data_IF_777609271957
#
_entry.id   IF_777609271957
#
_cell.length_a   1.000
_cell.length_b   1.000
_cell.length_c   1.000
_cell.angle_alpha   90.00
_cell.angle_beta   90.00
_cell.angle_gamma   90.00
#
_symmetry.space_group_name_H-M   'P 1'
#
loop_
_entity.id
_entity.type
_entity.pdbx_description
1 polymer ?
#
# COMPACT_ATOMS: atom_id res chain seq x y z
N UNK A 1 10.17 -9.63 23.10
CA UNK A 1 9.67 -8.97 21.81
C UNK A 1 8.96 -7.71 21.74
N UNK A 2 7.73 -7.54 23.21
CA UNK A 2 7.24 -6.67 23.50
C UNK A 2 8.23 -5.17 23.33
N UNK A 3 9.62 -5.44 24.22
CA UNK A 3 10.49 -4.67 24.26
C UNK A 3 11.14 -3.85 23.05
N UNK A 4 11.10 -4.77 21.90
CA UNK A 4 12.04 -4.17 20.47
C UNK A 4 10.57 -3.27 19.90
N UNK A 5 9.24 -3.05 20.11
CA UNK A 5 7.95 -2.72 19.72
C UNK A 5 8.15 -1.41 20.36
N UNK A 6 7.84 -1.18 21.53
CA UNK A 6 8.38 -0.21 22.43
C UNK A 6 9.55 0.62 21.97
N UNK A 7 10.88 0.21 21.86
CA UNK A 7 11.87 0.94 20.92
C UNK A 7 11.58 1.59 20.19
N UNK A 8 11.06 0.95 19.09
CA UNK A 8 11.01 1.45 18.07
C UNK A 8 9.57 2.58 17.92
N UNK A 9 8.60 2.35 18.52
CA UNK A 9 7.59 3.69 18.99
C UNK A 9 8.49 4.44 19.39
N UNK A 10 9.34 4.71 20.24
CA UNK A 10 9.87 5.68 21.18
C UNK A 10 10.76 6.57 19.68
N UNK A 11 11.25 6.23 18.64
CA UNK A 11 12.21 6.49 17.99
C UNK A 11 11.08 7.33 16.75
N UNK A 12 9.63 7.23 17.05
CA UNK A 12 8.91 7.62 16.43
C UNK A 12 8.24 9.15 16.68
N UNK A 13 8.78 10.17 15.95
CA UNK A 13 8.46 11.69 15.96
C UNK A 13 6.97 12.00 15.63
N UNK A 14 6.34 12.89 16.29
CA UNK A 14 4.83 13.30 16.36
C UNK A 14 4.01 12.97 14.98
N UNK A 15 5.58 14.08 14.41
CA UNK A 15 4.40 14.45 12.68
C UNK A 15 4.99 12.86 12.01
N UNK A 16 5.63 11.84 12.51
CA UNK A 16 5.54 10.91 11.74
C UNK A 16 4.29 9.66 12.05
N UNK A 17 4.22 9.70 13.54
CA UNK A 17 2.50 9.76 13.41
C UNK A 17 1.61 9.71 13.08
N UNK A 18 1.23 11.05 12.48
CA UNK A 18 0.47 11.57 11.14
C UNK A 18 0.10 10.79 10.17
N UNK A 19 2.12 11.17 9.57
CA UNK A 19 2.00 10.11 8.39
C UNK A 19 1.80 8.71 8.21
N UNK A 20 1.96 8.08 9.57
CA UNK A 20 1.99 6.40 9.56
C UNK A 20 0.34 6.86 9.16
N UNK A 21 -1.00 7.30 10.34
CA UNK A 21 -2.30 7.14 9.98
C UNK A 21 -2.76 7.87 8.36
N UNK A 22 -1.98 8.55 7.76
CA UNK A 22 -2.28 9.26 6.25
C UNK A 22 -1.93 7.79 5.80
N UNK A 23 -0.90 7.18 5.67
CA UNK A 23 -0.48 5.93 4.69
C UNK A 23 -1.60 4.82 5.46
N UNK A 24 -2.20 4.31 6.69
CA UNK A 24 -3.02 3.56 7.15
C UNK A 24 -4.78 3.99 5.77
N UNK A 25 -4.77 5.22 5.88
CA UNK A 25 -6.13 5.70 5.29
C UNK A 25 -5.81 5.45 3.61
N UNK A 26 -4.74 5.36 3.41
CA UNK A 26 -4.36 5.41 1.29
C UNK A 26 -4.42 3.92 1.74
N UNK A 27 -3.92 2.87 2.38
CA UNK A 27 -3.88 1.44 2.28
C UNK A 27 -5.56 1.15 2.65
N UNK A 28 -6.29 1.84 3.20
CA UNK A 28 -8.02 0.99 3.31
C UNK A 28 -8.16 1.40 1.89
N UNK A 29 -7.96 2.80 1.31
CA UNK A 29 -8.68 3.54 -0.24
C UNK A 29 -8.39 2.60 -1.10
N UNK A 30 -6.78 1.87 -1.19
CA UNK A 30 -6.05 0.73 -2.35
C UNK A 30 -7.14 -0.24 -1.70
N UNK A 31 -7.55 -1.00 -0.63
CA UNK A 31 -8.28 -1.99 -0.60
C UNK A 31 -10.09 -1.52 -1.32
N UNK A 32 -10.41 -0.86 -0.83
CA UNK A 32 -11.76 -0.14 -1.47
C UNK A 32 -11.67 -0.50 -3.12
N UNK A 33 -10.51 -0.05 -3.94
CA UNK A 33 -10.10 0.09 -5.28
C UNK A 33 -9.67 -1.33 -5.83
N UNK A 34 -9.25 -2.16 -4.31
CA UNK A 34 -8.97 -3.58 -5.42
C UNK A 34 -10.04 -4.33 -5.15
N UNK A 35 -11.30 -4.38 -4.77
CA UNK A 35 -12.51 -4.86 -3.92
C UNK A 35 -13.26 -4.45 -5.06
N UNK A 36 -13.15 -3.11 -6.11
CA UNK A 36 -13.94 -2.57 -7.04
C UNK A 36 -13.36 -3.45 -8.45
N UNK A 37 -11.72 -3.60 -8.42
CA UNK A 37 -11.46 -4.42 -9.69
C UNK A 37 -11.85 -5.55 -9.83
N UNK A 38 -11.77 -6.11 -8.73
CA UNK A 38 -12.36 -7.52 -8.56
C UNK A 38 -13.96 -7.80 -9.37
N UNK A 39 -14.86 -6.80 -8.48
CA UNK A 39 -16.16 -6.76 -9.20
C UNK A 39 -16.23 -6.04 -10.48
N UNK A 40 -15.52 -6.12 -11.09
CA UNK A 40 -15.53 -5.16 -12.31
C UNK A 40 -15.23 -6.29 -13.11
N UNK A 41 -14.67 -7.34 -12.67
CA UNK A 41 -14.27 -8.46 -13.69
C UNK A 41 -15.49 -9.39 -13.57
N UNK A 42 -16.49 -9.38 -13.00
CA UNK A 42 -17.63 -10.34 -12.68
C UNK A 42 -18.60 -9.96 -13.93
N UNK A 43 -18.85 -8.90 -14.33
CA UNK A 43 -20.08 -8.34 -16.09
C UNK A 43 -19.11 -9.36 -16.99
N UNK A 44 -17.84 -8.99 -16.93
CA UNK A 44 -17.02 -9.45 -18.01
C UNK A 44 -17.13 -11.48 -18.24
N UNK A 45 -16.98 -11.96 -17.32
CA UNK A 45 -16.59 -13.19 -17.31
C UNK A 45 -18.53 -13.68 -17.71
N UNK A 46 -19.03 -12.83 -16.76
CA UNK A 46 -20.60 -13.34 -16.68
C UNK A 46 -21.17 -13.41 -18.66
N UNK A 47 -20.67 -12.13 -19.43
CA UNK A 47 -21.13 -11.93 -20.53
C UNK A 47 -20.52 -12.49 -21.65
N UNK A 48 -19.26 -13.37 -21.23
CA UNK A 48 -18.37 -14.04 -21.99
C UNK A 48 -19.22 -15.91 -21.58
N UNK A 49 -19.48 -15.41 -20.73
CA UNK A 49 -19.56 -17.58 -20.48
C UNK A 49 -21.46 -17.67 -20.79
N UNK A 50 -22.08 -16.41 -20.89
CA UNK A 50 -23.55 -16.41 -21.14
C UNK A 50 -23.99 -15.13 -21.88
N UNK A 51 -23.79 -14.84 -23.35
CA UNK A 51 -24.23 -13.66 -23.78
C UNK A 51 -26.08 -13.63 -23.87
N UNK A 52 -26.67 -14.61 -23.36
CA UNK A 52 -28.42 -14.23 -23.18
C UNK A 52 -28.69 -13.79 -21.48
N UNK A 53 -27.32 -14.02 -20.56
CA UNK A 53 -27.81 -13.63 -18.97
C UNK A 53 -27.36 -12.02 -18.65
N UNK A 54 -27.82 -11.48 -19.99
CA UNK A 54 -27.96 -10.00 -19.74
C UNK A 54 -29.16 -9.57 -19.15
N UNK A 55 -30.19 -10.32 -18.82
CA UNK A 55 -31.37 -9.86 -18.32
C UNK A 55 -31.25 -10.27 -16.80
N UNK A 56 -30.19 -11.13 -16.47
CA UNK A 56 -30.40 -11.30 -15.18
C UNK A 56 -29.31 -10.87 -13.97
N UNK A 57 -28.39 -9.42 -14.34
CA UNK A 57 -27.41 -9.32 -13.78
C UNK A 57 -27.63 -7.29 -13.93
N UNK A 58 -28.31 -6.87 -13.20
CA UNK A 58 -28.29 -5.84 -12.45
C UNK A 58 -27.54 -4.97 -13.12
N UNK A 59 -26.21 -5.09 -13.06
CA UNK A 59 -25.26 -4.30 -13.32
C UNK A 59 -24.89 -4.35 -14.90
N UNK A 60 -24.92 -5.39 -15.75
CA UNK A 60 -24.95 -5.22 -16.99
C UNK A 60 -26.69 -4.28 -17.71
N UNK A 61 -27.59 -4.56 -17.12
CA UNK A 61 -28.83 -3.88 -17.12
C UNK A 61 -28.49 -2.33 -16.93
N UNK A 62 -27.76 -1.76 -16.14
CA UNK A 62 -27.33 -0.38 -16.09
C UNK A 62 -26.37 0.04 -17.29
N UNK A 63 -25.34 -0.83 -17.66
CA UNK A 63 -24.93 -0.61 -18.63
C UNK A 63 -25.39 -0.22 -19.76
N UNK A 64 -26.30 -1.29 -20.32
CA UNK A 64 -27.36 -1.07 -21.68
C UNK A 64 -28.05 0.10 -21.34
N UNK A 65 -28.67 0.69 -20.33
CA UNK A 65 -29.81 0.93 -20.38
C UNK A 65 -28.96 2.88 -20.59
N UNK A 66 -27.95 2.86 -19.84
CA UNK A 66 -27.00 4.16 -19.82
C UNK A 66 -25.72 4.58 -21.07
N UNK A 67 -25.85 3.05 -21.51
CA UNK A 67 -24.77 3.28 -23.04
C UNK A 67 -25.47 2.83 -24.30
N UNK A 68 -26.83 2.43 -24.45
CA UNK A 68 -27.57 1.59 -25.31
C UNK A 68 -27.08 1.01 -26.71
N UNK A 69 -26.15 -0.04 -26.03
CA UNK A 69 -25.24 -0.47 -27.31
C UNK A 69 -26.09 -1.38 -28.63
N UNK A 70 -25.75 -0.96 -29.69
CA UNK A 70 -27.00 -1.87 -31.42
C UNK A 70 -26.52 -3.31 -31.04
N UNK A 71 -25.61 -4.01 -30.41
CA UNK A 71 -25.08 -5.16 -30.31
C UNK A 71 -24.89 -5.37 -29.27
N UNK A 72 -24.80 -7.56 -28.97
CA UNK A 72 -23.77 -8.16 -28.05
C UNK A 72 -22.59 -7.86 -28.31
N UNK A 73 -21.89 -7.76 -29.17
CA UNK A 73 -20.53 -7.58 -29.34
C UNK A 73 -19.72 -5.88 -29.00
N UNK A 74 -20.88 -5.03 -28.84
CA UNK A 74 -20.66 -3.73 -28.57
C UNK A 74 -20.67 -3.12 -27.03
N UNK A 75 -21.61 -4.34 -26.38
CA UNK A 75 -21.67 -4.30 -24.79
C UNK A 75 -20.53 -5.02 -24.67
N UNK A 76 -19.74 -5.94 -25.15
CA UNK A 76 -18.44 -6.77 -24.60
C UNK A 76 -17.59 -5.65 -24.87
N UNK A 77 -17.40 -4.82 -26.04
CA UNK A 77 -16.47 -4.32 -26.17
C UNK A 77 -16.21 -3.14 -24.93
N UNK A 78 -17.96 -2.51 -24.73
CA UNK A 78 -17.56 -1.39 -23.89
C UNK A 78 -17.71 -1.80 -22.43
N UNK A 79 -17.75 -3.38 -22.23
CA UNK A 79 -17.82 -3.92 -20.31
C UNK A 79 -15.91 -4.07 -20.68
N UNK A 80 -15.11 -4.47 -21.45
CA UNK A 80 -13.93 -4.84 -21.42
C UNK A 80 -13.29 -3.61 -21.45
N UNK A 81 -13.51 -2.24 -22.23
CA UNK A 81 -12.81 -1.03 -22.07
C UNK A 81 -13.67 -0.56 -20.23
N UNK A 82 -14.58 -0.67 -20.15
CA UNK A 82 -14.65 -0.30 -18.38
C UNK A 82 -13.87 -1.08 -17.77
N UNK A 83 -13.90 -2.28 -17.72
CA UNK A 83 -12.81 -2.90 -17.02
C UNK A 83 -11.23 -2.15 -16.94
N UNK A 84 -10.65 -2.25 -18.16
CA UNK A 84 -9.50 -1.63 -18.55
C UNK A 84 -9.06 -0.63 -17.90
N UNK A 85 -10.58 0.41 -17.82
CA UNK A 85 -10.32 1.93 -17.34
C UNK A 85 -10.66 2.07 -15.71
N UNK A 86 -10.80 1.26 -15.15
CA UNK A 86 -11.07 0.51 -13.56
C UNK A 86 -9.79 0.46 -13.06
N UNK A 87 -9.23 -0.67 -13.92
CA UNK A 87 -7.87 -1.39 -13.52
C UNK A 87 -6.90 -0.43 -13.76
N UNK A 88 -6.87 0.76 -14.61
CA UNK A 88 -5.72 1.93 -14.82
C UNK A 88 -5.64 2.41 -13.77
N UNK A 89 -7.13 3.23 -13.63
CA UNK A 89 -7.04 4.10 -12.24
C UNK A 89 -6.51 3.31 -10.89
N UNK A 90 -7.07 2.34 -10.84
CA UNK A 90 -6.95 1.54 -9.67
C UNK A 90 -5.44 1.18 -9.61
N UNK A 91 -4.33 0.96 -10.90
CA UNK A 91 -3.02 0.75 -10.62
C UNK A 91 -2.31 1.77 -10.44
N UNK A 92 -2.92 3.17 -11.02
CA UNK A 92 -1.96 4.49 -10.51
C UNK A 92 -2.46 4.87 -9.03
N UNK A 93 -3.53 4.65 -8.54
CA UNK A 93 -3.49 4.80 -7.03
C UNK A 93 -2.84 3.80 -6.35
N UNK A 94 -2.57 2.81 -6.59
CA UNK A 94 -1.87 1.38 -6.01
C UNK A 94 -0.27 1.78 -5.97
N UNK A 95 0.02 2.84 -7.43
CA UNK A 95 1.36 3.16 -7.38
C UNK A 95 1.46 4.06 -6.56
N UNK A 96 0.41 5.05 -6.13
CA UNK A 96 0.56 6.18 -5.26
C UNK A 96 0.65 5.75 -3.92
N UNK A 97 0.31 4.59 -3.43
CA UNK A 97 0.53 4.00 -2.13
C UNK A 97 1.69 3.86 -1.67
N UNK A 98 2.44 2.68 -2.96
CA UNK A 98 3.57 2.13 -2.72
C UNK A 98 4.78 3.44 -2.51
N UNK A 99 4.44 4.17 -3.81
CA UNK A 99 5.33 5.41 -3.55
C UNK A 99 5.59 6.17 -2.28
N UNK A 100 4.52 6.44 -1.71
CA UNK A 100 3.97 7.37 -0.54
C UNK A 100 4.75 6.54 1.21
N UNK A 101 4.19 5.23 1.10
CA UNK A 101 4.61 4.02 1.72
C UNK A 101 6.51 3.78 1.72
N UNK A 102 7.63 3.55 0.14
CA UNK A 102 8.80 4.04 0.23
C UNK A 102 9.04 5.04 0.48
N UNK A 103 8.55 6.54 0.69
CA UNK A 103 8.96 7.98 0.54
C UNK A 103 8.92 7.93 2.38
N UNK A 104 8.15 7.39 3.01
CA UNK A 104 8.25 7.26 4.31
C UNK A 104 9.37 6.68 4.99
N UNK A 105 9.54 5.35 4.44
CA UNK A 105 10.60 4.51 4.79
C UNK A 105 12.01 5.19 4.61
N UNK A 106 12.28 5.60 3.60
CA UNK A 106 13.35 6.55 3.27
C UNK A 106 13.29 8.01 4.37
N UNK A 107 12.22 7.95 4.61
CA UNK A 107 12.43 9.65 5.31
C UNK A 107 12.87 8.91 6.75
N UNK A 108 12.35 7.74 7.48
CA UNK A 108 12.85 7.49 8.84
C UNK A 108 14.07 7.03 9.05
N UNK A 109 14.51 6.38 7.76
CA UNK A 109 16.14 5.74 7.11
C UNK A 109 17.02 7.20 7.58
N UNK A 110 16.73 8.29 6.64
CA UNK A 110 17.25 9.60 7.10
C UNK A 110 17.80 10.09 8.52
N UNK A 111 16.30 10.70 9.08
CA UNK A 111 15.58 10.70 10.27
C UNK A 111 16.78 10.31 11.35
N UNK A 112 16.81 9.01 11.55
CA UNK A 112 17.37 7.80 12.29
C UNK A 112 18.86 8.38 12.15
N UNK A 113 19.32 8.17 10.88
CA UNK A 113 20.58 8.35 10.33
C UNK A 113 21.05 9.56 10.90
N UNK A 114 20.67 10.54 10.13
CA UNK A 114 21.04 11.52 10.64
C UNK A 114 21.27 12.06 12.29
N UNK A 115 20.22 11.85 13.18
CA UNK A 115 20.06 11.93 14.55
C UNK A 115 21.17 11.26 15.30
N UNK A 116 21.42 10.39 14.72
CA UNK A 116 22.63 9.21 15.12
C UNK A 116 24.00 10.35 14.64
N UNK A 117 23.98 10.37 13.32
CA UNK A 117 25.59 11.35 13.53
C UNK A 117 25.93 12.27 14.11
N UNK A 118 24.15 13.10 14.58
CA UNK A 118 24.56 14.48 15.26
C UNK A 118 25.23 14.21 16.92
N UNK A 119 24.36 12.85 16.76
CA UNK A 119 25.00 12.58 18.16
C UNK A 119 25.73 12.43 18.39
N UNK A 120 26.94 11.80 17.04
CA UNK A 120 28.16 11.11 17.46
C UNK A 120 29.04 12.49 17.06
N UNK A 121 28.71 13.55 16.59
CA UNK A 121 29.39 15.02 16.24
C UNK A 121 29.63 15.60 17.76
N UNK A 122 28.63 15.60 18.59
CA UNK A 122 28.45 16.08 19.98
C UNK A 122 28.86 15.78 20.97
N UNK A 123 29.55 14.10 20.95
CA UNK A 123 30.58 13.73 22.17
C UNK A 123 31.47 14.18 22.03
N UNK A 124 31.78 14.05 23.40
CA UNK A 124 33.13 14.58 24.04
C UNK A 124 34.24 13.67 23.32
N UNK A 125 35.92 14.34 23.50
CA UNK A 125 36.49 13.89 22.42
C UNK A 125 37.29 12.49 23.45
N UNK A 126 37.21 12.35 24.67
CA UNK A 126 37.43 10.84 25.35
C UNK A 126 36.30 10.36 24.78
N UNK A 127 35.43 9.91 23.68
CA UNK A 127 34.53 8.91 23.41
C UNK A 127 35.15 8.92 22.07
N UNK A 128 35.76 10.15 21.06
CA UNK A 128 36.21 9.38 19.66
C UNK A 128 37.48 9.31 19.82
N UNK A 129 38.32 9.14 21.23
CA UNK A 129 39.41 8.38 21.57
C UNK A 129 39.11 6.91 21.98
N UNK A 130 38.20 6.23 22.29
CA UNK A 130 38.11 5.25 22.19
C UNK A 130 37.13 4.45 21.38
N UNK A 131 36.89 5.10 20.46
CA UNK A 131 36.09 4.28 19.16
C UNK A 131 36.55 4.65 17.96
N UNK A 132 36.41 3.33 17.08
CA UNK A 132 37.30 3.92 15.87
C UNK A 132 36.50 4.03 15.15
N UNK A 133 36.23 5.56 14.00
CA UNK A 133 35.27 6.14 13.19
C UNK A 133 35.03 5.12 12.07
N UNK A 134 35.87 3.79 11.83
CA UNK A 134 34.86 2.80 11.28
C UNK A 134 33.71 2.11 11.30
N UNK A 135 33.82 2.28 12.79
CA UNK A 135 32.71 1.44 13.68
C UNK A 135 31.71 2.23 13.59
N UNK A 136 31.75 3.76 14.15
CA UNK A 136 30.47 4.37 14.21
C UNK A 136 30.23 4.80 12.75
N UNK A 137 31.15 4.79 11.45
CA UNK A 137 30.22 5.16 10.26
C UNK A 137 29.00 3.46 10.21
N UNK A 138 30.11 2.48 9.89
CA UNK A 138 29.01 1.12 10.22
C UNK A 138 27.95 1.71 10.77
N UNK A 139 27.97 2.04 11.97
CA UNK A 139 27.20 2.12 12.72
C UNK A 139 25.75 2.72 12.37
N UNK A 140 25.91 3.92 11.94
CA UNK A 140 25.18 4.92 10.86
C UNK A 140 24.68 3.94 9.43
N UNK A 141 25.34 3.47 9.04
CA UNK A 141 25.05 3.09 7.50
C UNK A 141 24.09 1.35 8.01
N UNK A 142 24.58 0.81 9.12
CA UNK A 142 22.91 -0.39 9.56
C UNK A 142 22.01 0.64 10.05
N UNK A 143 21.66 1.66 9.64
CA UNK A 143 20.34 1.89 10.28
C UNK A 143 19.47 1.59 9.07
N UNK A 144 19.75 1.67 7.76
CA UNK A 144 18.96 1.53 6.63
C UNK A 144 18.78 -0.35 6.32
N UNK A 145 19.37 -0.76 6.48
CA UNK A 145 19.02 -2.29 6.78
C UNK A 145 18.22 -2.73 8.04
N UNK A 146 18.58 -2.16 9.25
CA UNK A 146 17.93 -2.38 10.06
C UNK A 146 16.24 -1.58 10.48
N UNK A 147 16.27 -0.86 9.60
CA UNK A 147 14.23 -0.13 9.28
C UNK A 147 13.99 -1.02 7.87
N UNK A 148 14.87 -1.18 6.93
CA UNK A 148 14.12 -2.15 6.14
C UNK A 148 13.89 -3.66 6.24
N UNK A 149 14.73 -3.98 7.57
CA UNK A 149 14.55 -5.77 8.21
C UNK A 149 13.28 -5.70 8.85
N UNK A 150 13.15 -4.37 9.59
CA UNK A 150 11.68 -4.28 10.68
C UNK A 150 10.96 -3.67 10.14
N UNK A 151 11.13 -2.23 10.20
CA UNK A 151 10.12 -1.13 9.45
C UNK A 151 9.27 -1.99 8.71
N UNK A 152 9.85 -2.20 7.40
CA UNK A 152 9.52 -2.42 5.90
C UNK A 152 8.56 -3.92 5.91
N UNK A 153 8.67 -4.54 6.92
CA UNK A 153 7.88 -5.98 6.79
C UNK A 153 6.88 -5.70 7.66
N UNK A 154 7.01 -5.23 9.06
CA UNK A 154 5.62 -4.67 9.73
C UNK A 154 4.85 -3.56 9.16
N UNK A 155 4.76 -2.88 8.43
CA UNK A 155 4.31 -2.18 7.62
C UNK A 155 3.62 -3.00 6.59
N UNK A 156 4.01 -3.25 5.61
CA UNK A 156 3.45 -4.58 4.71
C UNK A 156 2.95 -5.16 5.52
N UNK A 157 2.87 -6.38 6.32
CA UNK A 157 2.06 -7.18 6.69
C UNK A 157 1.12 -6.97 7.81
N UNK A 158 1.03 -5.61 8.17
CA UNK A 158 0.08 -4.69 8.47
C UNK A 158 -1.24 -4.15 7.44
N UNK A 159 -0.44 -3.85 6.16
CA UNK A 159 -1.18 -3.53 5.17
C UNK A 159 -1.94 -4.70 4.40
N UNK A 160 -1.00 -5.77 4.07
CA UNK A 160 -1.71 -6.80 3.54
C UNK A 160 -3.05 -7.58 4.31
N UNK A 161 -2.18 -7.89 5.60
CA UNK A 161 -3.62 -8.36 6.42
C UNK A 161 -4.41 -7.69 6.33
N UNK A 162 -4.88 -6.11 6.55
CA UNK A 162 -5.77 -5.60 6.52
C UNK A 162 -6.21 -5.87 5.07
N UNK A 163 -5.69 -5.45 4.26
CA UNK A 163 -6.36 -6.01 2.48
C UNK A 163 -6.95 -7.52 2.62
N UNK A 164 -6.07 -8.29 2.77
CA UNK A 164 -6.34 -10.11 2.96
C UNK A 164 -8.07 -10.28 3.84
N UNK A 165 -8.21 -9.60 5.17
CA UNK A 165 -8.84 -9.70 6.04
C UNK A 165 -10.29 -9.17 5.27
N UNK A 166 -10.29 -7.87 4.68
CA UNK A 166 -11.32 -6.91 3.92
C UNK A 166 -12.06 -8.09 2.65
N UNK A 167 -11.29 -8.45 1.91
CA UNK A 167 -11.36 -9.36 0.89
C UNK A 167 -11.98 -10.65 1.21
N UNK A 168 -11.21 -11.32 2.63
CA UNK A 168 -11.98 -12.58 2.70
C UNK A 168 -13.22 -11.88 3.64
N UNK A 169 -13.48 -11.48 4.34
CA UNK A 169 -14.90 -10.81 4.83
C UNK A 169 -15.98 -11.01 3.87
N UNK A 170 -15.37 -9.99 2.77
CA UNK A 170 -16.93 -9.92 1.50
C UNK A 170 -16.66 -11.19 0.87
N UNK A 171 -15.45 -12.28 0.69
CA UNK A 171 -16.20 -13.65 -0.11
C UNK A 171 -17.17 -14.27 0.98
N UNK A 172 -16.91 -13.82 2.11
CA UNK A 172 -17.49 -14.86 3.21
C UNK A 172 -19.06 -14.17 3.47
N UNK A 173 -19.16 -13.06 2.39
CA UNK A 173 -20.66 -13.11 2.83
C UNK A 173 -21.63 -12.84 1.31
N UNK A 174 -20.93 -12.90 0.45
CA UNK A 174 -20.90 -13.44 -1.08
C UNK A 174 -21.47 -14.79 -0.98
#
# INVERSE_FOLDING_TARGET
MKSVISKLWTLFNARQKLKMVLLVFLIVGGTVLEILGIGAVVPLIVLLSQPDAIQDNQILQQFQQWFQPDSTQSLLLLTLAGVIFVFMIKNIFLFGVVYYQSRFLYNQITEIASRLYKTYLQAPYSFHQKQNSAQLLRDIQMTEPLVQGVMYPIVVCFSEGLVGSCIFILLAWI
#
